data_IF_079352801384
#
_entry.id   IF_079352801384
#
_cell.length_a   1.000
_cell.length_b   1.000
_cell.length_c   1.000
_cell.angle_alpha   90.00
_cell.angle_beta   90.00
_cell.angle_gamma   90.00
#
_symmetry.space_group_name_H-M   'P 1'
#
loop_
_entity.id
_entity.type
_entity.pdbx_description
1 polymer ?
#
# COMPACT_ATOMS: atom_id res chain seq x y z
N UNK A 1 12.37 -27.92 17.57
CA UNK A 1 11.72 -27.09 17.26
C UNK A 1 10.25 -27.64 18.02
N UNK A 2 10.63 -26.95 19.21
CA UNK A 2 8.77 -26.99 19.23
C UNK A 2 8.49 -25.51 19.17
N UNK A 3 7.52 -25.93 17.90
CA UNK A 3 6.56 -24.94 17.30
C UNK A 3 6.40 -23.75 17.96
N UNK A 4 6.86 -22.14 17.90
CA UNK A 4 6.33 -21.22 17.72
C UNK A 4 4.78 -20.81 16.90
N UNK A 5 4.05 -21.91 17.10
CA UNK A 5 2.68 -21.98 16.36
C UNK A 5 2.36 -20.05 15.81
N UNK A 6 2.42 -19.87 17.59
CA UNK A 6 1.76 -18.54 17.20
C UNK A 6 3.01 -17.52 15.98
N UNK A 7 4.26 -17.56 16.65
CA UNK A 7 4.78 -16.75 15.84
C UNK A 7 4.86 -17.44 13.87
N UNK A 8 4.94 -18.26 14.25
CA UNK A 8 4.44 -18.91 12.40
C UNK A 8 3.04 -18.65 11.93
N UNK A 9 1.95 -18.91 12.64
CA UNK A 9 0.96 -17.97 12.34
C UNK A 9 0.97 -16.14 11.74
N UNK A 10 1.69 -15.43 13.18
CA UNK A 10 1.86 -14.28 12.95
C UNK A 10 2.57 -13.85 11.61
N UNK A 11 3.52 -14.68 11.21
CA UNK A 11 4.68 -14.68 9.90
C UNK A 11 3.71 -14.81 8.79
N UNK A 12 2.84 -16.03 8.63
CA UNK A 12 2.16 -16.53 7.74
C UNK A 12 0.88 -15.70 6.96
N UNK A 13 0.37 -14.55 7.89
CA UNK A 13 -0.99 -13.87 8.02
C UNK A 13 -0.72 -12.99 6.76
N UNK A 14 0.57 -11.75 6.73
CA UNK A 14 0.39 -10.94 5.69
C UNK A 14 0.59 -11.14 4.67
N UNK A 15 1.54 -12.30 4.19
CA UNK A 15 1.33 -12.84 2.68
C UNK A 15 0.58 -14.15 2.33
N UNK A 16 -0.06 -14.13 3.05
CA UNK A 16 -2.02 -14.54 2.71
C UNK A 16 -3.24 -13.51 2.27
N UNK A 17 -2.81 -12.67 3.21
CA UNK A 17 -4.02 -11.37 2.80
C UNK A 17 -3.08 -10.55 2.09
N UNK A 18 -1.81 -10.63 1.50
CA UNK A 18 -1.64 -9.98 0.33
C UNK A 18 -1.76 -11.07 -1.26
N UNK A 19 -1.85 -12.02 -0.97
CA UNK A 19 -2.70 -13.02 -1.67
C UNK A 19 -3.76 -13.03 -2.21
N UNK A 20 -4.36 -13.18 -1.36
CA UNK A 20 -6.23 -12.77 -1.30
C UNK A 20 -6.16 -11.72 -1.69
N UNK A 21 -5.99 -10.41 -1.75
CA UNK A 21 -5.55 -9.21 -2.39
C UNK A 21 -5.26 -8.99 -4.24
N UNK A 22 -4.25 -9.83 -4.21
CA UNK A 22 -3.67 -10.36 -5.32
C UNK A 22 -4.88 -11.28 -6.31
N UNK A 23 -5.12 -12.27 -5.85
CA UNK A 23 -5.96 -12.94 -6.49
C UNK A 23 -7.54 -12.39 -7.00
N UNK A 24 -7.68 -11.27 -6.01
CA UNK A 24 -8.79 -10.19 -6.81
C UNK A 24 -8.69 -9.65 -7.65
N UNK A 25 -7.70 -8.83 -7.43
CA UNK A 25 -6.91 -7.36 -7.97
C UNK A 25 -6.65 -8.18 -9.79
N UNK A 26 -6.21 -9.42 -9.75
CA UNK A 26 -6.52 -10.36 -11.33
C UNK A 26 -7.78 -10.73 -11.39
N UNK A 27 -9.11 -10.96 -11.01
CA UNK A 27 -10.14 -11.39 -11.12
C UNK A 27 -10.51 -10.05 -11.35
N UNK A 28 -10.57 -8.66 -11.27
CA UNK A 28 -11.35 -7.69 -11.35
C UNK A 28 -10.27 -6.98 -12.90
N UNK A 29 -8.95 -7.50 -13.11
CA UNK A 29 -8.40 -6.91 -14.10
C UNK A 29 -9.14 -7.78 -15.35
N UNK A 30 -9.04 -9.30 -15.10
CA UNK A 30 -9.45 -10.45 -16.40
C UNK A 30 -11.31 -9.72 -16.62
N UNK A 31 -11.69 -9.62 -15.49
CA UNK A 31 -13.52 -9.37 -15.77
C UNK A 31 -13.74 -7.49 -16.46
N UNK A 32 -13.04 -6.86 -16.34
CA UNK A 32 -12.77 -5.65 -16.98
C UNK A 32 -12.25 -6.24 -18.82
N UNK A 33 -13.15 -6.11 -19.68
CA UNK A 33 -13.07 -6.04 -20.84
C UNK A 33 -12.01 -5.52 -21.31
N UNK A 34 -10.65 -6.08 -21.33
CA UNK A 34 -9.41 -5.33 -21.87
C UNK A 34 -9.42 -4.84 -23.58
N UNK A 35 -10.28 -4.09 -23.74
CA UNK A 35 -10.46 -2.85 -24.48
C UNK A 35 -8.87 -2.36 -25.21
N UNK A 36 -8.09 -2.59 -25.84
CA UNK A 36 -6.95 -2.03 -25.93
C UNK A 36 -6.74 -0.54 -26.03
N UNK A 37 -7.95 -0.05 -25.13
CA UNK A 37 -8.22 1.45 -25.09
C UNK A 37 -9.27 1.86 -23.73
N UNK A 38 -9.29 1.01 -23.09
CA UNK A 38 -10.19 1.61 -21.36
C UNK A 38 -8.97 1.77 -20.64
N UNK A 39 -9.16 3.14 -20.57
CA UNK A 39 -8.26 3.65 -19.30
C UNK A 39 -8.40 2.89 -17.85
N UNK A 40 -9.84 2.44 -17.78
CA UNK A 40 -9.81 1.32 -16.45
C UNK A 40 -9.24 0.39 -16.47
N UNK A 41 -9.00 -0.50 -17.38
CA UNK A 41 -8.33 -1.35 -17.79
C UNK A 41 -6.82 -1.78 -17.38
N UNK A 42 -6.46 -0.06 -17.66
CA UNK A 42 -4.82 0.44 -17.08
C UNK A 42 -4.92 0.46 -16.14
N UNK A 43 -5.52 1.35 -15.13
CA UNK A 43 -5.60 1.56 -13.82
C UNK A 43 -5.67 0.47 -13.15
N UNK A 44 -6.61 -0.65 -13.46
CA UNK A 44 -6.28 -1.84 -12.43
C UNK A 44 -5.46 -2.81 -12.84
N UNK A 45 -4.85 -2.86 -13.81
CA UNK A 45 -3.65 -3.76 -13.94
C UNK A 45 -2.73 -2.97 -13.65
N UNK A 46 -2.35 -1.54 -13.36
CA UNK A 46 -1.30 -1.13 -12.40
C UNK A 46 -1.65 -1.37 -11.43
N UNK A 47 -2.53 -1.60 -10.95
CA UNK A 47 -3.26 -1.41 -9.18
C UNK A 47 -2.69 -3.55 -8.90
N UNK A 48 -2.90 -3.92 -10.07
CA UNK A 48 -2.42 -5.58 -9.53
C UNK A 48 -1.31 -5.69 -9.61
N UNK A 49 -0.16 -5.11 -10.54
CA UNK A 49 1.26 -5.22 -10.24
C UNK A 49 1.32 -4.60 -9.47
N UNK A 50 0.72 -3.40 -8.50
CA UNK A 50 1.45 -2.87 -7.36
C UNK A 50 1.06 -4.24 -6.03
N UNK A 51 0.12 -4.33 -6.08
CA UNK A 51 -0.38 -5.51 -5.21
C UNK A 51 0.84 -6.88 -5.62
N UNK A 52 1.28 -7.25 -6.56
CA UNK A 52 1.90 -8.60 -6.86
C UNK A 52 3.37 -8.09 -6.27
N UNK A 53 3.73 -6.92 -6.58
CA UNK A 53 5.12 -6.67 -5.79
C UNK A 53 5.13 -6.37 -4.35
N UNK A 54 3.91 -5.72 -3.70
CA UNK A 54 3.79 -5.65 -2.14
C UNK A 54 3.49 -7.42 -1.92
N UNK A 55 3.30 -8.35 -2.35
CA UNK A 55 2.61 -9.61 -2.18
C UNK A 55 4.32 -10.32 -2.25
N UNK A 56 5.31 -9.89 -3.24
CA UNK A 56 6.69 -10.24 -2.93
C UNK A 56 7.57 -9.74 -2.02
N UNK A 57 6.94 -8.66 -1.60
CA UNK A 57 7.93 -8.33 -0.42
C UNK A 57 7.55 -9.17 0.78
N UNK A 58 6.31 -9.30 1.44
CA UNK A 58 5.38 -10.16 1.97
C UNK A 58 6.23 -11.15 2.50
N UNK A 59 6.35 -12.33 0.83
CA UNK A 59 6.55 -13.42 1.33
C UNK A 59 8.34 -13.03 1.25
N UNK A 60 8.90 -12.24 0.62
CA UNK A 60 10.90 -12.18 0.68
C UNK A 60 10.98 -11.63 2.24
N UNK A 61 9.85 -10.53 2.88
CA UNK A 61 10.13 -10.55 4.84
C UNK A 61 10.08 -11.51 5.57
N UNK A 62 9.09 -12.49 5.28
CA UNK A 62 8.80 -13.36 5.90
C UNK A 62 9.71 -14.91 5.82
N UNK A 63 10.12 -14.91 4.81
CA UNK A 63 11.21 -15.77 4.68
C UNK A 63 12.40 -15.82 5.32
N UNK A 64 12.96 -14.49 6.21
CA UNK A 64 13.75 -14.71 6.99
C UNK A 64 13.88 -15.43 8.16
N UNK A 65 12.74 -14.55 8.54
CA UNK A 65 12.40 -15.56 10.04
C UNK A 65 12.08 -16.94 10.40
N UNK A 66 10.79 -17.22 9.15
CA UNK A 66 10.91 -18.61 9.13
C UNK A 66 11.60 -19.56 8.16
N UNK A 67 12.50 -19.49 7.52
CA UNK A 67 13.39 -20.53 6.96
C UNK A 67 14.59 -20.09 7.11
N UNK A 68 15.22 -18.90 7.42
CA UNK A 68 16.73 -18.34 7.53
C UNK A 68 16.69 -18.31 9.35
N UNK A 69 15.47 -18.29 10.33
CA UNK A 69 16.07 -18.04 11.28
C UNK A 69 16.20 -17.01 12.17
N UNK A 70 16.31 -15.83 11.24
CA UNK A 70 17.22 -14.01 11.51
C UNK A 70 16.26 -13.66 11.15
N UNK A 71 16.01 -12.42 11.80
CA UNK A 71 15.31 -11.17 11.82
C UNK A 71 15.43 -10.77 10.57
N UNK A 72 14.63 -10.15 9.74
CA UNK A 72 14.95 -9.74 8.74
C UNK A 72 15.26 -8.46 9.04
N UNK A 73 16.47 -8.15 8.19
CA UNK A 73 17.18 -6.93 8.20
C UNK A 73 16.31 -6.09 7.65
N UNK A 74 16.95 -4.53 8.24
CA UNK A 74 16.73 -3.87 7.43
C UNK A 74 17.14 -2.41 7.09
N UNK A 75 17.39 -2.63 5.65
CA UNK A 75 16.74 -2.86 4.66
C UNK A 75 17.32 -4.28 4.46
N UNK A 76 16.41 -4.65 3.56
CA UNK A 76 16.46 -6.24 3.15
C UNK A 76 15.96 -6.05 1.36
N UNK A 77 16.27 -7.43 0.80
CA UNK A 77 14.93 -7.82 -0.65
C UNK A 77 13.73 -7.46 -0.37
N UNK A 78 13.24 -7.66 0.52
CA UNK A 78 11.69 -7.32 0.51
C UNK A 78 11.65 -5.90 0.29
N UNK A 79 12.37 -4.62 0.44
CA UNK A 79 12.61 -3.34 0.23
C UNK A 79 12.28 -3.28 -1.05
N UNK A 80 13.24 -3.61 -1.83
CA UNK A 80 12.93 -3.66 -3.13
C UNK A 80 11.52 -4.03 -3.86
N UNK A 81 11.24 -5.18 -3.33
CA UNK A 81 9.62 -5.19 -3.86
C UNK A 81 8.49 -4.13 -3.34
N UNK A 82 8.69 -3.87 -2.16
CA UNK A 82 8.50 -3.36 -1.33
C UNK A 82 7.97 -1.52 -1.82
N UNK A 83 9.20 -0.95 -2.28
CA UNK A 83 9.61 0.06 -3.46
C UNK A 83 8.90 0.20 -4.48
N UNK A 84 9.32 -1.18 -4.75
CA UNK A 84 9.23 -1.27 -6.15
C UNK A 84 7.21 -1.41 -6.77
N UNK A 85 6.48 -1.40 -6.12
CA UNK A 85 5.25 -1.69 -5.73
C UNK A 85 4.39 -0.39 -6.37
N UNK A 86 4.98 0.98 -5.44
CA UNK A 86 4.58 2.45 -5.59
C UNK A 86 4.74 2.55 -6.63
N UNK A 87 5.68 2.37 -8.01
CA UNK A 87 5.85 2.47 -9.05
C UNK A 87 4.44 2.00 -9.94
N UNK A 88 3.88 1.19 -9.74
CA UNK A 88 2.50 0.71 -10.87
C UNK A 88 1.27 1.74 -10.27
N UNK A 89 1.46 1.53 -8.87
CA UNK A 89 0.51 2.12 -7.74
C UNK A 89 -0.07 3.71 -8.11
N UNK A 90 1.04 4.57 -8.39
CA UNK A 90 1.49 5.64 -8.61
C UNK A 90 1.19 5.90 -10.52
N UNK A 91 1.51 4.75 -11.55
CA UNK A 91 1.34 5.02 -12.15
C UNK A 91 -0.28 4.82 -12.46
N UNK A 92 -1.16 3.99 -12.19
CA UNK A 92 -2.56 3.77 -11.86
C UNK A 92 -3.33 4.79 -11.35
N UNK A 93 -2.50 5.77 -10.29
CA UNK A 93 -3.48 6.59 -9.99
C UNK A 93 -3.70 8.00 -10.95
N UNK A 94 -2.36 8.21 -11.50
CA UNK A 94 -2.42 9.13 -12.35
C UNK A 94 -3.39 9.15 -13.69
N UNK A 95 -3.09 7.78 -14.10
CA UNK A 95 -3.94 7.21 -15.21
C UNK A 95 -5.24 7.49 -14.83
N UNK A 96 -5.83 7.13 -13.85
CA UNK A 96 -7.06 7.39 -12.93
C UNK A 96 -7.19 9.14 -13.03
N UNK A 97 -6.26 9.69 -12.27
CA UNK A 97 -6.93 11.09 -12.31
C UNK A 97 -6.55 12.11 -13.55
N UNK A 98 -5.64 11.65 -14.49
CA UNK A 98 -5.77 12.56 -16.30
C UNK A 98 -7.03 13.29 -16.32
N UNK A 99 -7.98 12.56 -16.31
CA UNK A 99 -9.23 12.97 -16.95
C UNK A 99 -9.72 14.22 -16.41
N UNK A 100 -9.23 14.28 -15.10
CA UNK A 100 -9.64 15.47 -13.86
C UNK A 100 -8.99 16.39 -13.69
N UNK A 101 -7.49 16.01 -14.22
CA UNK A 101 -6.43 16.91 -13.74
C UNK A 101 -6.70 18.61 -13.59
N UNK A 102 -7.41 19.33 -14.13
CA UNK A 102 -8.21 20.55 -14.09
C UNK A 102 -8.41 20.67 -12.84
N UNK A 103 -9.19 19.80 -12.55
CA UNK A 103 -9.60 19.80 -10.57
C UNK A 103 -9.10 19.33 -9.68
N UNK A 104 -7.74 18.86 -10.27
CA UNK A 104 -6.87 18.46 -8.82
C UNK A 104 -5.57 19.60 -8.52
N UNK A 105 -6.15 21.08 -9.35
CA UNK A 105 -4.67 22.43 -9.02
C UNK A 105 -5.98 23.04 -8.20
N UNK A 106 -7.25 22.62 -8.06
CA UNK A 106 -7.89 23.60 -6.96
C UNK A 106 -7.52 23.97 -5.30
N UNK A 107 -7.19 25.06 -5.03
CA UNK A 107 -6.80 25.34 -3.42
C UNK A 107 -7.00 23.98 -2.45
N UNK A 108 -8.20 23.73 -2.66
CA UNK A 108 -8.74 22.84 -1.50
C UNK A 108 -8.36 21.47 -1.49
N UNK A 109 -7.91 20.89 -2.70
CA UNK A 109 -7.21 19.65 -2.87
C UNK A 109 -5.76 19.65 -2.36
N UNK A 110 -5.11 21.00 -3.05
CA UNK A 110 -3.58 21.28 -2.27
C UNK A 110 -3.10 21.19 -0.73
N UNK A 111 -4.13 21.70 -0.32
CA UNK A 111 -4.44 22.06 1.13
C UNK A 111 -5.14 20.66 1.94
N UNK A 112 -5.57 19.73 1.42
CA UNK A 112 -5.73 18.64 2.05
C UNK A 112 -4.12 17.42 1.54
N UNK A 113 -3.37 17.35 0.45
CA UNK A 113 -2.24 16.83 0.22
C UNK A 113 -1.81 17.49 1.09
N UNK A 114 -1.40 18.93 1.15
CA UNK A 114 0.02 19.47 2.39
C UNK A 114 -0.11 19.34 4.08
N UNK A 115 -1.87 18.75 4.23
CA UNK A 115 -2.01 18.09 5.59
C UNK A 115 -1.29 16.94 5.87
N UNK A 116 -2.05 16.02 4.80
CA UNK A 116 -1.23 14.30 4.45
C UNK A 116 0.61 14.84 4.52
N UNK A 117 0.94 15.71 3.73
CA UNK A 117 2.44 15.56 3.80
C UNK A 117 2.73 16.16 5.02
N UNK A 118 2.37 17.04 5.85
CA UNK A 118 2.97 17.92 7.52
C UNK A 118 2.55 16.56 8.22
N UNK A 119 1.68 15.42 8.19
CA UNK A 119 1.44 14.54 9.38
C UNK A 119 2.49 13.27 9.01
N UNK A 120 2.79 12.92 7.50
CA UNK A 120 3.80 11.80 7.56
C UNK A 120 5.38 12.56 8.02
N UNK A 121 5.63 14.04 6.84
CA UNK A 121 6.94 14.48 7.59
C UNK A 121 6.84 14.54 9.06
N UNK A 122 5.93 14.85 9.71
CA UNK A 122 6.02 15.25 11.24
C UNK A 122 6.41 13.70 12.08
N UNK A 123 6.05 12.59 11.78
CA UNK A 123 6.18 11.27 12.10
C UNK A 123 7.69 11.02 11.95
N UNK A 124 8.30 11.04 10.47
CA UNK A 124 9.62 11.11 10.12
C UNK A 124 10.67 11.88 10.74
N UNK A 125 10.18 13.20 10.97
CA UNK A 125 11.33 14.32 11.76
C UNK A 125 11.47 14.18 13.05
N UNK A 126 10.35 13.47 13.48
CA UNK A 126 10.38 13.06 15.12
C UNK A 126 11.88 11.70 15.46
N UNK A 127 11.59 10.88 14.32
CA UNK A 127 12.64 9.57 14.18
C UNK A 127 14.19 10.17 13.86
N UNK A 128 14.21 11.10 12.75
CA UNK A 128 15.54 10.90 12.36
C UNK A 128 16.22 12.20 13.52
N UNK A 129 15.47 12.87 14.56
CA UNK A 129 16.21 14.15 15.07
C UNK A 129 16.77 13.07 16.48
N UNK A 130 16.21 11.84 16.88
CA UNK A 130 16.68 11.02 18.23
C UNK A 130 17.33 10.05 17.84
N UNK A 131 18.23 9.95 16.76
CA UNK A 131 19.42 9.18 16.56
C UNK A 131 19.62 8.99 15.90
N UNK A 132 21.39 8.55 15.57
CA UNK A 132 22.46 8.66 14.86
C UNK A 132 21.99 7.20 13.73
N UNK A 133 20.99 7.85 12.71
CA UNK A 133 20.93 6.19 12.00
C UNK A 133 22.29 5.81 10.87
N UNK A 134 22.70 4.61 11.00
CA UNK A 134 23.14 4.14 9.76
C UNK A 134 22.84 4.94 8.06
N UNK A 135 23.36 5.44 6.76
CA UNK A 135 23.13 5.72 5.55
C UNK A 135 21.99 5.57 4.96
N UNK A 136 21.93 3.80 5.03
CA UNK A 136 21.23 3.18 4.48
C UNK A 136 19.79 2.73 5.12
N UNK A 137 19.65 2.70 6.12
CA UNK A 137 18.29 2.77 6.82
C UNK A 137 18.11 4.31 6.64
N UNK A 138 18.50 5.29 6.92
CA UNK A 138 17.99 6.63 6.76
C UNK A 138 17.61 6.62 5.29
N UNK A 139 18.42 6.41 3.99
CA UNK A 139 17.84 6.48 2.70
C UNK A 139 16.53 5.64 2.36
N UNK A 140 16.56 4.31 2.91
CA UNK A 140 15.35 3.92 2.85
C UNK A 140 13.87 4.08 3.26
N UNK A 141 14.10 4.18 4.09
CA UNK A 141 13.28 5.08 5.37
C UNK A 141 12.78 6.34 4.51
N UNK A 142 13.66 7.26 4.21
CA UNK A 142 13.71 8.26 3.73
C UNK A 142 11.86 8.03 2.39
N UNK A 143 12.98 7.23 1.74
CA UNK A 143 12.06 6.52 0.31
C UNK A 143 10.95 6.43 0.63
N UNK A 144 10.50 6.00 1.84
CA UNK A 144 9.08 5.12 1.72
C UNK A 144 7.82 6.09 2.21
N UNK A 145 8.75 7.39 3.49
CA UNK A 145 8.05 8.40 3.50
C UNK A 145 7.88 9.12 2.29
N UNK A 146 8.69 9.43 1.39
CA UNK A 146 8.19 10.05 0.38
C UNK A 146 7.23 9.76 -0.81
N UNK A 147 7.34 8.11 -0.67
CA UNK A 147 6.64 7.87 -1.74
C UNK A 147 4.93 7.43 -1.26
N UNK A 148 5.14 7.41 0.12
CA UNK A 148 3.73 7.18 0.80
C UNK A 148 3.15 8.94 0.76
N UNK A 149 3.88 9.66 0.83
CA UNK A 149 3.41 11.02 0.55
C UNK A 149 2.99 11.29 -0.99
N UNK A 150 3.53 10.87 -2.23
CA UNK A 150 3.24 10.90 -3.11
C UNK A 150 1.75 9.92 -3.40
N UNK A 151 2.09 8.76 -3.07
CA UNK A 151 0.30 8.13 -3.14
C UNK A 151 -0.50 8.62 -2.27
N UNK A 152 -0.44 9.34 -1.43
CA UNK A 152 -1.23 10.21 -0.44
C UNK A 152 -1.90 11.19 -1.09
N UNK A 153 -1.17 12.50 -1.85
CA UNK A 153 -1.06 13.31 -2.43
C UNK A 153 -2.08 13.06 -3.63
N UNK A 154 -1.83 11.89 -4.35
CA UNK A 154 -2.86 11.92 -5.05
C UNK A 154 -4.22 11.02 -5.10
N UNK A 155 -4.06 10.00 -4.27
CA UNK A 155 -5.46 8.94 -3.93
C UNK A 155 -6.44 9.92 -3.28
N UNK A 156 -5.91 10.44 -1.78
CA UNK A 156 -7.10 11.35 -1.31
C UNK A 156 -7.73 12.41 -2.07
N UNK A 157 -7.19 13.53 -2.92
CA UNK A 157 -7.85 14.12 -4.26
C UNK A 157 -8.55 13.05 -4.69
N UNK A 158 -8.19 11.84 -5.35
CA UNK A 158 -8.87 10.89 -5.81
C UNK A 158 -10.18 11.04 -6.01
N UNK A 159 -10.00 10.45 -4.57
CA UNK A 159 -11.51 10.22 -3.69
C UNK A 159 -12.44 11.74 -3.85
N UNK A 160 -11.83 12.46 -4.03
CA UNK A 160 -13.20 13.62 -3.56
C UNK A 160 -13.85 14.02 -5.19
N UNK A 161 -12.34 13.99 -6.24
CA UNK A 161 -12.79 14.11 -7.63
C UNK A 161 -14.12 12.92 -7.97
N UNK A 162 -13.87 11.81 -7.67
CA UNK A 162 -14.53 10.36 -7.79
C UNK A 162 -15.88 10.22 -7.30
N UNK A 163 -15.99 11.22 -6.46
CA UNK A 163 -17.86 10.82 -5.18
C UNK A 163 -18.76 10.64 -6.27
N UNK A 164 -18.82 10.48 -7.69
CA UNK A 164 -20.25 10.33 -8.40
C UNK A 164 -19.55 9.03 -9.44
N UNK A 165 -20.66 8.44 -9.41
CA UNK A 165 -20.82 7.16 -10.00
C UNK A 165 -20.30 5.89 -9.69
N UNK A 166 -20.90 4.88 -10.11
CA UNK A 166 -20.08 3.19 -9.39
C UNK A 166 -18.76 2.90 -8.86
N UNK A 167 -18.06 3.73 -9.03
CA UNK A 167 -16.34 3.44 -8.88
C UNK A 167 -16.13 4.12 -7.75
N UNK A 168 -16.74 4.85 -7.04
CA UNK A 168 -16.17 5.97 -5.77
C UNK A 168 -16.06 4.66 -4.40
N UNK A 169 -16.89 3.85 -4.07
CA UNK A 169 -17.08 2.75 -3.68
C UNK A 169 -16.00 1.65 -3.31
N UNK A 170 -15.63 1.20 -4.15
CA UNK A 170 -14.59 0.59 -4.33
C UNK A 170 -13.11 1.32 -3.86
N UNK A 171 -13.50 2.23 -4.92
CA UNK A 171 -11.70 3.04 -4.76
C UNK A 171 -11.56 3.44 -3.09
N UNK A 172 -12.34 4.13 -2.54
CA UNK A 172 -12.43 4.48 -1.59
C UNK A 172 -12.44 3.74 -0.34
N UNK A 173 -12.72 1.68 -0.44
CA UNK A 173 -12.00 0.91 0.62
C UNK A 173 -10.37 0.76 0.10
N UNK A 174 -10.36 0.35 -1.16
CA UNK A 174 -8.88 0.34 -1.59
C UNK A 174 -7.80 1.36 -0.85
N UNK A 175 -8.13 2.90 -1.29
CA UNK A 175 -7.66 4.13 -0.24
C UNK A 175 -7.82 4.48 1.16
N UNK A 176 -8.76 3.40 1.40
CA UNK A 176 -8.51 3.10 2.86
C UNK A 176 -7.32 2.39 3.50
N UNK A 177 -7.26 0.85 2.56
CA UNK A 177 -6.38 0.44 2.79
C UNK A 177 -5.09 1.10 2.52
N UNK A 178 -4.78 1.57 1.42
CA UNK A 178 -3.61 2.11 1.76
C UNK A 178 -3.02 2.80 2.40
N UNK A 179 -3.93 3.63 3.38
CA UNK A 179 -4.17 4.53 4.08
C UNK A 179 -2.96 3.97 5.40
N UNK A 180 -3.60 2.83 5.46
CA UNK A 180 -3.36 2.16 6.69
C UNK A 180 -2.30 1.25 6.49
N UNK A 181 -1.94 0.97 5.42
CA UNK A 181 -0.56 0.75 4.83
C UNK A 181 0.65 1.46 5.25
N UNK A 182 0.26 2.79 4.67
CA UNK A 182 1.21 3.67 4.72
C UNK A 182 1.34 4.05 6.45
N UNK A 183 0.63 4.18 7.03
CA UNK A 183 0.98 4.19 8.50
C UNK A 183 1.35 3.45 8.82
N UNK A 184 1.17 1.90 8.89
CA UNK A 184 2.04 0.47 8.45
C UNK A 184 3.54 1.10 8.88
N UNK A 185 4.39 1.27 7.37
CA UNK A 185 4.94 1.62 6.94
C UNK A 185 5.89 2.61 7.78
N UNK A 186 5.44 3.88 8.18
CA UNK A 186 5.88 4.75 9.18
C UNK A 186 5.63 4.23 10.55
N UNK A 187 4.85 2.93 11.01
CA UNK A 187 5.41 2.82 12.70
C UNK A 187 6.07 1.63 12.26
N UNK A 188 6.50 0.93 11.32
CA UNK A 188 7.39 -0.34 11.44
C UNK A 188 8.78 0.42 11.24
N UNK A 189 9.11 1.38 10.82
CA UNK A 189 10.61 2.42 10.13
C UNK A 189 10.71 2.74 11.67
N UNK A 190 9.76 3.20 12.56
CA UNK A 190 9.61 3.50 13.87
C UNK A 190 10.14 2.76 15.09
N UNK A 191 9.96 1.45 14.66
CA UNK A 191 9.89 0.22 15.35
C UNK A 191 11.23 -0.51 15.53
N UNK A 192 11.19 -0.33 13.97
CA UNK A 192 12.64 -1.31 13.69
C UNK A 192 14.22 0.03 14.22
N UNK A 193 13.79 1.34 14.56
CA UNK A 193 15.09 2.33 14.89
C UNK A 193 15.20 2.04 16.18
N UNK A 194 13.57 2.49 17.25
CA UNK A 194 13.63 2.65 18.71
C UNK A 194 13.36 1.22 19.37
N UNK A 195 13.41 0.15 19.11
CA UNK A 195 13.20 -1.59 19.49
C UNK A 195 11.77 -1.24 20.84
N UNK A 196 10.67 -0.56 20.70
CA UNK A 196 9.08 -1.09 21.32
C UNK A 196 8.92 -1.80 20.69
N UNK A 197 8.76 -3.17 21.08
CA UNK A 197 8.02 -4.16 20.82
C UNK A 197 6.73 -4.44 20.66
N UNK A 198 6.06 -3.03 21.60
CA UNK A 198 4.23 -3.08 21.21
C UNK A 198 4.07 -2.11 19.99
N UNK A 199 4.58 -1.19 19.22
CA UNK A 199 4.44 -0.55 18.32
C UNK A 199 4.59 -1.67 16.80
N UNK A 200 5.41 -2.99 17.02
CA UNK A 200 5.77 -3.79 15.96
C UNK A 200 4.26 -4.79 15.83
N UNK A 201 3.37 -5.20 16.38
CA UNK A 201 2.41 -5.81 15.97
C UNK A 201 1.39 -4.74 16.10
N UNK A 202 1.14 -3.63 16.13
CA UNK A 202 0.39 -1.95 15.93
C UNK A 202 0.66 -2.13 14.31
N UNK A 203 2.44 -2.25 13.80
CA UNK A 203 2.46 -2.10 12.21
C UNK A 203 1.85 -3.34 11.83
N UNK A 204 1.92 -3.81 11.87
CA UNK A 204 1.36 -5.75 11.21
C UNK A 204 0.11 -5.47 11.18
N UNK A 205 -0.41 -5.18 12.55
CA UNK A 205 -2.16 -5.07 12.41
C UNK A 205 -2.39 -4.21 11.23
N UNK A 206 -1.57 -3.27 11.56
CA UNK A 206 -2.26 -2.05 10.50
C UNK A 206 -2.34 -2.72 9.06
N UNK A 207 -1.10 -2.74 8.26
CA UNK A 207 -1.23 -3.96 6.94
C UNK A 207 -1.70 -4.43 6.78
N UNK A 208 -2.12 -5.68 7.69
CA UNK A 208 -2.95 -6.56 7.68
C UNK A 208 -4.43 -6.41 7.05
N UNK A 209 -5.12 -5.40 8.18
CA UNK A 209 -6.28 -4.31 7.32
C UNK A 209 -6.21 -4.02 6.21
N UNK A 210 -5.07 -3.39 5.65
CA UNK A 210 -4.39 -3.04 4.08
C UNK A 210 -4.99 -3.87 3.41
N UNK A 211 -4.57 -4.97 4.23
CA UNK A 211 -4.29 -5.96 2.53
C UNK A 211 -6.22 -6.27 2.57
N UNK A 212 -6.67 -6.50 3.57
CA UNK A 212 -8.30 -7.13 4.03
C UNK A 212 -9.06 -5.57 3.25
N UNK A 213 -9.33 -4.15 3.03
CA UNK A 213 -9.27 -3.52 2.63
C UNK A 213 -9.48 -3.57 1.13
N UNK A 214 -7.49 -3.73 0.40
CA UNK A 214 -7.79 -3.65 -0.74
C UNK A 214 -8.20 -5.29 -1.52
N UNK A 215 -8.30 -6.06 -0.82
CA UNK A 215 -9.15 -7.68 -1.00
C UNK A 215 -10.67 -6.77 -1.43
N UNK A 216 -11.47 -6.44 -0.54
CA UNK A 216 -12.93 -5.95 -0.29
C UNK A 216 -13.09 -5.07 -1.48
N UNK A 217 -12.13 -4.18 -1.67
CA UNK A 217 -12.43 -2.78 -2.49
C UNK A 217 -12.14 -3.42 -3.61
N UNK A 218 -11.06 -4.87 -4.40
CA UNK A 218 -10.97 -5.45 -5.60
C UNK A 218 -12.44 -6.30 -5.80
N UNK A 219 -12.82 -6.95 -4.88
CA UNK A 219 -13.92 -7.45 -4.94
C UNK A 219 -15.18 -6.81 -4.93
N UNK A 220 -15.58 -5.59 -4.33
CA UNK A 220 -16.34 -4.80 -4.54
C UNK A 220 -16.71 -4.43 -6.74
N UNK A 221 -15.35 -4.24 -6.57
CA UNK A 221 -15.02 -4.13 -8.30
C UNK A 221 -15.66 -5.01 -8.94
N UNK A 222 -14.63 -6.10 -8.67
CA UNK A 222 -15.65 -7.02 -9.66
C UNK A 222 -16.95 -7.15 -9.58
N UNK A 223 -17.86 -7.55 -8.62
CA UNK A 223 -18.85 -7.94 -8.30
C UNK A 223 -20.00 -6.58 -9.93
N UNK A 224 -19.55 -5.80 -9.55
CA UNK A 224 -19.82 -4.20 -10.19
C UNK A 224 -19.63 -4.80 -11.80
N UNK A 225 -18.54 -5.19 -12.08
CA UNK A 225 -18.45 -5.42 -13.35
C UNK A 225 -19.02 -7.19 -13.82
N UNK A 226 -19.05 -7.40 -13.03
CA UNK A 226 -20.31 -8.74 -13.47
C UNK A 226 -21.90 -8.32 -13.68
N UNK A 227 -22.29 -7.54 -12.86
CA UNK A 227 -23.23 -6.49 -12.71
C UNK A 227 -24.06 -6.30 -14.02
N UNK A 228 -23.17 -5.50 -14.50
CA UNK A 228 -23.34 -4.75 -16.23
C UNK A 228 -22.92 -5.94 -17.48
N UNK A 229 -22.95 -7.21 -16.93
CA UNK A 229 -22.37 -8.15 -18.33
C UNK A 229 -23.95 -9.04 -18.41
N UNK A 230 -24.98 -8.84 -17.57
CA UNK A 230 -26.11 -9.58 -16.91
C UNK A 230 -27.11 -8.02 -17.83
#
# INVERSE_FOLDING_TARGET
MTGDWLATISNLLPPTLAFAALALAIGAVTREKISRNDRMSIVWFCFALGILSWFLAEVVWDLYPLYLGIQTPFPSIADVFGIAGYIPAIAGLLVLIWPFRSEFYSKKIVAVSLLALVAVLSLAAFSVLHEQFALDVLAVGLIYVALDVLVLSIAVPALIVLREGSFWKPFLVLTSGIVLALFSHTVSTWVSTLGPYYLDQLSELLLNFGYILATIGFYMRMVQLSKKLL
#
